data_IF_770959419460
#
_entry.id   IF_770959419460
#
_cell.length_a   1.000
_cell.length_b   1.000
_cell.length_c   1.000
_cell.angle_alpha   90.00
_cell.angle_beta   90.00
_cell.angle_gamma   90.00
#
_symmetry.space_group_name_H-M   'P 1'
#
loop_
_entity.id
_entity.type
_entity.pdbx_description
1 polymer ?
#
# COMPACT_ATOMS: atom_id res chain seq x y z
N UNK A 1 -26.24 -23.34 -3.13
CA UNK A 1 -24.37 -23.57 -2.88
C UNK A 1 -23.77 -22.88 -2.55
N UNK A 2 -23.86 -22.53 -0.99
CA UNK A 2 -22.27 -21.54 -0.85
C UNK A 2 -21.05 -21.77 -0.53
N UNK A 3 -20.34 -21.93 -1.93
CA UNK A 3 -19.01 -22.59 -1.88
C UNK A 3 -18.39 -21.70 -0.95
N UNK A 4 -17.67 -22.65 -0.03
CA UNK A 4 -16.16 -22.08 0.58
C UNK A 4 -15.68 -20.76 -0.27
N UNK A 5 -15.75 -19.46 0.06
CA UNK A 5 -15.05 -18.22 -0.13
C UNK A 5 -14.01 -18.18 0.73
N UNK A 6 -12.42 -18.48 0.36
CA UNK A 6 -11.45 -17.60 1.29
C UNK A 6 -11.46 -16.30 0.82
N UNK A 7 -12.07 -15.36 1.64
CA UNK A 7 -12.23 -14.54 1.55
C UNK A 7 -10.44 -13.46 1.54
N UNK A 8 -10.32 -13.01 0.58
CA UNK A 8 -9.20 -11.83 0.33
C UNK A 8 -9.94 -10.95 -0.87
N UNK A 9 -10.00 -10.12 -0.25
CA UNK A 9 -11.10 -8.53 -0.89
C UNK A 9 -9.58 -7.83 -1.19
N UNK A 10 -9.30 -7.73 -2.24
CA UNK A 10 -7.90 -7.15 -2.86
C UNK A 10 -8.68 -6.06 -4.09
N UNK A 11 -7.77 -4.79 -4.65
CA UNK A 11 -8.07 -4.37 -5.61
C UNK A 11 -8.89 -3.35 -5.95
N UNK A 12 -9.59 -3.16 -4.82
CA UNK A 12 -10.79 -1.78 -4.87
C UNK A 12 -10.22 -0.18 -4.85
N UNK A 13 -8.81 -0.32 -4.51
CA UNK A 13 -8.19 1.30 -5.26
C UNK A 13 -6.76 1.19 -5.43
N UNK A 14 -6.73 0.53 -6.74
CA UNK A 14 -5.68 -0.24 -7.15
C UNK A 14 -4.67 0.76 -7.91
N UNK A 15 -3.91 0.31 -7.72
CA UNK A 15 -1.91 1.15 -8.62
C UNK A 15 -2.81 0.70 -9.82
N UNK A 16 -2.07 1.37 -10.91
CA UNK A 16 -1.83 1.51 -12.20
C UNK A 16 -1.90 2.75 -12.80
N UNK A 17 -0.85 2.47 -14.13
CA UNK A 17 -0.50 3.58 -14.60
C UNK A 17 -1.76 4.57 -15.69
N UNK A 18 -2.97 3.91 -15.92
CA UNK A 18 -3.90 4.53 -16.23
C UNK A 18 -4.64 5.58 -15.16
N UNK A 19 -4.99 6.65 -15.33
CA UNK A 19 -5.69 7.51 -14.32
C UNK A 19 -7.06 6.96 -14.35
N UNK A 20 -7.96 6.49 -15.69
CA UNK A 20 -9.12 6.43 -15.91
C UNK A 20 -9.80 4.52 -15.08
N UNK A 21 -8.46 4.40 -14.92
CA UNK A 21 -8.15 2.62 -14.62
C UNK A 21 -7.80 2.43 -12.86
N UNK A 22 -6.97 3.41 -12.91
CA UNK A 22 -6.41 3.41 -11.36
C UNK A 22 -6.46 4.53 -10.39
N UNK A 23 -6.86 4.59 -8.89
CA UNK A 23 -6.82 5.42 -8.06
C UNK A 23 -5.57 6.06 -7.59
N UNK A 24 -4.50 4.76 -7.57
CA UNK A 24 -3.52 5.49 -7.15
C UNK A 24 -2.45 4.95 -7.87
N UNK A 25 -1.15 5.49 -7.69
CA UNK A 25 -0.01 5.52 -8.98
C UNK A 25 0.85 4.52 -8.72
N UNK A 26 2.38 4.50 -8.59
CA UNK A 26 3.48 3.85 -8.19
C UNK A 26 3.42 4.33 -6.40
N UNK A 27 3.44 5.60 -6.27
CA UNK A 27 3.40 5.85 -4.88
C UNK A 27 2.70 5.68 -3.81
N UNK A 28 1.57 5.63 -3.99
CA UNK A 28 0.46 4.60 -3.24
C UNK A 28 -0.45 5.94 -2.84
N UNK A 29 -0.61 6.90 -3.29
CA UNK A 29 -0.95 8.28 -2.86
C UNK A 29 -1.83 8.44 -4.11
N UNK A 30 -2.94 8.80 -3.01
CA UNK A 30 -4.48 8.66 -4.26
C UNK A 30 -4.66 10.00 -4.58
N UNK A 31 -4.98 9.66 -6.05
CA UNK A 31 -4.85 11.02 -7.12
C UNK A 31 -5.95 11.93 -6.33
N UNK A 32 -5.42 13.06 -6.72
CA UNK A 32 -6.27 14.18 -6.64
C UNK A 32 -6.97 14.29 -5.02
N UNK A 33 -5.55 13.95 -3.94
CA UNK A 33 -6.02 14.17 -2.76
C UNK A 33 -4.58 13.80 -2.16
N UNK A 34 -4.08 14.71 -2.29
CA UNK A 34 -2.72 15.21 -1.23
C UNK A 34 -2.36 14.71 0.03
N UNK A 35 -1.65 13.40 -0.12
CA UNK A 35 -0.98 13.29 1.52
C UNK A 35 -2.36 11.86 1.53
N UNK A 36 -2.95 11.25 0.95
CA UNK A 36 -3.48 10.51 1.57
C UNK A 36 -3.32 9.28 0.94
N UNK A 37 -2.88 8.33 1.33
CA UNK A 37 -2.05 7.28 0.91
C UNK A 37 -3.22 5.46 1.50
N UNK A 38 -2.91 4.42 0.56
CA UNK A 38 -3.21 3.54 0.33
C UNK A 38 -2.46 2.52 0.43
N UNK A 39 -2.29 1.68 1.29
CA UNK A 39 -1.32 0.53 1.47
C UNK A 39 -1.78 -0.86 1.79
N UNK A 40 -2.95 -1.17 1.74
CA UNK A 40 -3.60 -2.53 2.44
C UNK A 40 -3.44 -3.54 0.61
N UNK A 41 -4.54 -4.59 1.31
CA UNK A 41 -4.98 -5.33 -0.14
C UNK A 41 -6.00 -4.40 -1.03
N UNK A 42 -6.15 -3.30 -0.48
CA UNK A 42 -6.99 -2.55 -1.80
C UNK A 42 -6.18 -2.07 -3.12
N UNK A 43 -4.73 -1.64 -2.51
CA UNK A 43 -4.02 -0.99 -3.41
C UNK A 43 -3.14 -2.14 -4.77
N UNK A 44 -3.69 -3.69 -4.49
CA UNK A 44 -3.06 -4.60 -5.18
C UNK A 44 -3.71 -4.44 -6.46
N UNK A 45 -2.69 -4.24 -7.30
CA UNK A 45 -2.93 -4.32 -8.62
C UNK A 45 -3.67 -4.91 -9.77
N UNK A 46 -3.60 -6.54 -9.18
CA UNK A 46 -4.57 -7.57 -9.94
C UNK A 46 -4.65 -8.41 -8.85
N UNK A 47 -5.70 -9.46 -9.01
CA UNK A 47 -6.20 -10.88 -8.30
C UNK A 47 -5.02 -11.72 -8.60
N UNK A 48 -5.04 -12.08 -6.93
CA UNK A 48 -3.85 -13.28 -6.73
C UNK A 48 -4.13 -14.52 -6.14
N UNK A 49 -3.53 -15.77 -6.70
CA UNK A 49 -4.01 -17.02 -6.62
C UNK A 49 -3.58 -18.14 -5.20
N UNK A 50 -2.42 -16.87 -4.30
CA UNK A 50 -2.15 -17.42 -3.19
C UNK A 50 -2.25 -15.88 -1.83
N UNK A 51 -1.97 -16.67 -0.67
CA UNK A 51 -2.06 -15.81 0.59
C UNK A 51 -1.71 -14.21 0.15
N UNK A 52 -2.31 -13.12 0.01
CA UNK A 52 -1.67 -11.46 -0.30
C UNK A 52 -1.05 -11.82 0.47
N UNK A 53 -0.71 -12.13 1.97
CA UNK A 53 -0.37 -11.25 3.29
C UNK A 53 0.70 -10.22 2.95
N UNK A 54 1.86 -10.84 1.87
CA UNK A 54 3.23 -10.82 1.98
C UNK A 54 3.49 -9.99 0.59
N UNK A 55 2.66 -9.73 -0.03
CA UNK A 55 2.61 -8.73 -1.63
C UNK A 55 1.87 -7.77 -0.86
N UNK A 56 0.74 -7.22 0.33
CA UNK A 56 0.10 -6.41 0.88
C UNK A 56 1.63 -5.39 1.42
N UNK A 57 2.01 -6.52 2.21
CA UNK A 57 3.33 -6.54 3.06
C UNK A 57 4.39 -5.49 2.48
N UNK A 58 5.04 -6.20 1.39
CA UNK A 58 5.83 -5.72 0.13
C UNK A 58 5.41 -4.28 -0.34
N UNK A 59 4.15 -4.28 -0.65
CA UNK A 59 3.53 -2.98 -1.63
C UNK A 59 3.30 -2.05 -0.34
N UNK A 60 3.18 -2.25 0.88
CA UNK A 60 3.14 -1.61 1.60
C UNK A 60 4.75 -0.49 2.41
N UNK A 61 5.33 -1.23 1.99
CA UNK A 61 6.98 -0.85 2.83
C UNK A 61 7.51 -0.04 1.05
N UNK A 62 6.89 -0.62 0.02
CA UNK A 62 7.31 0.60 -1.24
C UNK A 62 6.49 1.81 -0.97
N UNK A 63 5.25 1.40 -0.70
CA UNK A 63 4.80 3.28 -0.63
C UNK A 63 5.65 4.00 0.61
N UNK A 64 6.62 3.45 1.70
CA UNK A 64 6.99 4.15 2.53
C UNK A 64 8.02 5.12 2.78
N UNK A 65 8.86 5.32 1.31
CA UNK A 65 9.75 6.64 0.87
C UNK A 65 8.95 7.69 0.14
N UNK A 66 7.70 7.14 0.01
CA UNK A 66 6.52 8.34 -0.57
C UNK A 66 5.96 9.46 0.03
N UNK A 67 5.41 8.33 1.82
CA UNK A 67 4.70 9.10 3.03
C UNK A 67 5.56 9.65 3.41
N UNK A 68 6.68 9.04 3.45
CA UNK A 68 8.34 10.09 4.52
C UNK A 68 8.70 11.33 3.74
N UNK A 69 8.45 11.36 2.50
CA UNK A 69 8.34 12.63 1.68
C UNK A 69 7.59 13.75 1.58
N UNK A 70 6.63 12.98 2.22
CA UNK A 70 4.78 14.14 1.73
C UNK A 70 5.32 14.12 3.47
N UNK A 71 5.56 13.38 4.29
CA UNK A 71 5.01 13.50 5.66
C UNK A 71 6.30 14.96 6.31
N UNK A 72 7.32 15.33 5.41
CA UNK A 72 8.38 16.20 5.81
C UNK A 72 8.12 17.29 4.54
N UNK A 73 7.33 17.28 3.92
CA UNK A 73 6.96 18.12 3.72
C UNK A 73 6.07 19.01 3.91
N UNK A 74 4.94 18.06 4.83
CA UNK A 74 3.96 18.87 6.01
C UNK A 74 5.02 19.42 7.64
N UNK A 75 6.03 19.30 7.16
CA UNK A 75 6.95 19.74 8.13
C UNK A 75 6.70 18.43 9.86
N UNK A 76 6.12 17.41 9.58
CA UNK A 76 6.33 16.38 10.60
C UNK A 76 7.87 15.81 10.75
N UNK A 77 8.22 15.89 12.17
CA UNK A 77 9.27 14.39 12.02
C UNK A 77 9.78 13.60 12.08
N UNK A 78 10.12 13.20 10.72
CA UNK A 78 9.78 11.88 10.48
C UNK A 78 11.48 10.97 10.06
N UNK A 79 11.72 9.87 10.10
CA UNK A 79 13.17 9.64 10.22
C UNK A 79 12.82 8.26 9.08
N UNK A 80 13.35 7.79 7.71
CA UNK A 80 13.00 6.99 6.98
C UNK A 80 14.34 6.33 7.40
N UNK A 81 14.49 4.51 7.77
CA UNK A 81 15.27 3.35 7.90
C UNK A 81 15.89 3.55 9.36
N UNK A 82 15.02 3.66 10.29
CA UNK A 82 15.01 3.61 11.58
C UNK A 82 15.11 1.80 11.73
N UNK A 83 16.44 1.80 12.39
CA UNK A 83 16.78 0.12 13.09
C UNK A 83 15.80 -0.27 13.24
N UNK A 84 15.86 -1.80 12.48
CA UNK A 84 14.51 -3.03 13.63
C UNK A 84 14.67 -3.07 15.08
N UNK A 85 13.92 -2.99 15.42
CA UNK A 85 13.54 -3.30 16.78
C UNK A 85 14.33 -4.02 17.30
N UNK A 86 15.30 -4.55 18.39
CA UNK A 86 16.52 -4.85 18.80
C UNK A 86 15.99 -6.53 18.89
N UNK A 87 16.37 -8.20 18.12
CA UNK A 87 15.44 -9.05 18.40
C UNK A 87 14.90 -9.52 19.68
N UNK A 88 14.24 -9.51 19.84
CA UNK A 88 13.67 -10.07 21.22
C UNK A 88 14.31 -11.80 21.28
N UNK A 89 15.43 -11.89 21.91
CA UNK A 89 15.99 -13.51 22.44
C UNK A 89 14.94 -14.29 23.14
#
# INVERSE_FOLDING_TARGET
MAGTVTARPIGSVRIGDDPAGSALGDSHELRRHRGLFVTDGSAVPASLTVNPSLTIAALAERAVPAIVSRAREAAADVTYGAPLPPSAT
#
